data_IF_587232757794
#
_entry.id   IF_587232757794
#
_cell.length_a   1.000
_cell.length_b   1.000
_cell.length_c   1.000
_cell.angle_alpha   90.00
_cell.angle_beta   90.00
_cell.angle_gamma   90.00
#
_symmetry.space_group_name_H-M   'P 1'
#
loop_
_entity.id
_entity.type
_entity.pdbx_description
1 polymer ?
#
# COMPACT_ATOMS: atom_id res chain seq x y z
N UNK A 1 7.19 -11.29 -9.56
CA UNK A 1 6.54 -10.66 -8.50
C UNK A 1 6.16 -9.18 -8.72
N UNK A 2 4.98 -8.86 -8.22
CA UNK A 2 4.95 -7.03 -8.43
C UNK A 2 5.36 -6.35 -7.29
N UNK A 3 6.18 -5.62 -7.18
CA UNK A 3 6.76 -4.58 -6.07
C UNK A 3 6.07 -2.76 -6.54
N UNK A 4 5.29 -3.09 -5.73
CA UNK A 4 4.32 -1.97 -5.30
C UNK A 4 5.19 -1.07 -4.30
N UNK A 5 5.66 0.11 -5.23
CA UNK A 5 6.58 1.11 -4.55
C UNK A 5 6.32 2.39 -4.75
N UNK A 6 6.90 3.43 -3.55
CA UNK A 6 7.08 4.68 -4.52
C UNK A 6 7.92 5.51 -4.57
N UNK A 7 8.83 5.82 -5.73
CA UNK A 7 10.44 6.14 -5.63
C UNK A 7 10.89 7.02 -4.79
N UNK A 8 10.38 7.87 -4.03
CA UNK A 8 10.38 8.89 -2.96
C UNK A 8 10.53 8.51 -1.68
N UNK A 9 10.31 7.44 -1.49
CA UNK A 9 10.23 6.51 0.13
C UNK A 9 11.44 5.88 0.07
N UNK A 10 12.50 6.30 1.28
CA UNK A 10 13.21 6.17 1.67
C UNK A 10 13.33 4.50 2.23
N UNK A 11 12.10 3.37 2.69
CA UNK A 11 11.76 2.54 2.94
C UNK A 11 11.82 1.80 1.44
N UNK A 12 10.72 2.01 0.83
CA UNK A 12 10.88 1.21 -0.46
C UNK A 12 12.21 1.24 -1.30
N UNK A 13 13.65 2.36 -1.42
CA UNK A 13 14.52 2.18 -1.61
C UNK A 13 15.11 0.90 -1.12
N UNK A 14 15.05 1.25 0.44
CA UNK A 14 15.92 0.31 1.24
C UNK A 14 15.62 -1.32 0.75
N UNK A 15 13.99 -1.51 0.92
CA UNK A 15 13.59 -3.42 0.17
C UNK A 15 13.59 -3.29 -1.25
N UNK A 16 13.80 -2.15 -2.26
CA UNK A 16 14.21 -1.86 -3.87
C UNK A 16 15.71 -3.23 -3.60
N UNK A 17 16.59 -2.27 -3.19
CA UNK A 17 17.69 -2.69 -2.92
C UNK A 17 17.83 -4.03 -2.39
N UNK A 18 17.42 -4.66 -0.97
CA UNK A 18 17.54 -5.61 -0.76
C UNK A 18 17.33 -6.79 -1.91
N UNK A 19 15.49 -6.66 -2.55
CA UNK A 19 15.43 -7.54 -3.70
C UNK A 19 16.24 -7.74 -5.14
N UNK A 20 17.55 -6.65 -5.10
CA UNK A 20 18.16 -6.03 -6.49
C UNK A 20 19.19 -7.31 -5.72
N UNK A 21 19.94 -6.99 -3.92
CA UNK A 21 21.31 -7.89 -3.59
C UNK A 21 20.78 -8.98 -3.46
N UNK A 22 19.83 -9.77 -3.40
CA UNK A 22 19.04 -10.86 -3.72
C UNK A 22 18.95 -12.09 -4.83
N UNK A 23 18.98 -10.69 -6.21
CA UNK A 23 19.18 -11.06 -7.63
C UNK A 23 17.19 -11.94 -7.66
N UNK A 24 16.16 -11.38 -6.55
CA UNK A 24 14.93 -11.07 -6.89
C UNK A 24 14.62 -10.61 -7.86
N UNK A 25 13.59 -11.09 -9.30
CA UNK A 25 12.96 -10.56 -10.32
C UNK A 25 11.81 -9.84 -9.82
N UNK A 26 11.72 -8.47 -9.77
CA UNK A 26 10.56 -7.88 -9.73
C UNK A 26 10.16 -7.07 -10.79
N UNK A 27 8.67 -6.96 -10.89
CA UNK A 27 8.40 -5.77 -11.72
C UNK A 27 8.10 -4.26 -10.73
N UNK A 28 8.60 -3.15 -10.85
CA UNK A 28 8.37 -2.19 -10.32
C UNK A 28 7.08 -1.67 -10.80
N UNK A 29 6.40 -1.01 -9.56
CA UNK A 29 4.81 -0.09 -9.86
C UNK A 29 4.65 0.62 -8.89
N UNK A 30 4.92 2.41 -9.66
CA UNK A 30 4.97 3.63 -8.63
C UNK A 30 3.35 3.44 -8.43
N UNK A 31 2.95 3.07 -7.18
CA UNK A 31 1.73 3.47 -6.51
C UNK A 31 0.93 5.21 -6.98
N UNK A 32 1.51 5.94 -6.81
CA UNK A 32 1.53 7.31 -7.01
C UNK A 32 0.70 7.76 -8.61
N UNK A 33 1.38 6.72 -9.93
CA UNK A 33 1.36 6.76 -10.68
C UNK A 33 0.15 6.27 -11.27
N UNK A 34 0.12 4.54 -10.84
CA UNK A 34 -0.87 3.51 -11.21
C UNK A 34 -1.09 3.34 -9.61
N UNK A 35 -2.37 3.83 -9.52
CA UNK A 35 -2.97 3.37 -7.87
C UNK A 35 -3.35 1.74 -8.06
N UNK A 36 -3.07 1.25 -7.19
CA UNK A 36 -4.15 0.01 -7.28
C UNK A 36 -5.67 0.22 -7.07
N UNK A 37 -6.20 -0.61 -8.04
CA UNK A 37 -7.76 -1.09 -7.87
C UNK A 37 -8.04 -1.57 -7.20
N UNK A 38 -9.42 -1.26 -6.08
CA UNK A 38 -10.02 -1.76 -4.68
C UNK A 38 -10.37 -2.98 -5.52
N UNK A 39 -10.35 -3.73 -6.61
CA UNK A 39 -10.24 -5.52 -6.63
C UNK A 39 -9.16 -5.80 -6.64
N UNK A 40 -7.76 -5.12 -6.72
CA UNK A 40 -6.35 -5.55 -6.52
C UNK A 40 -6.26 -5.95 -5.06
N UNK A 41 -6.93 -4.45 -4.28
CA UNK A 41 -6.79 -4.53 -2.90
C UNK A 41 -7.39 -5.77 -2.29
N UNK A 42 -8.25 -5.50 -2.91
CA UNK A 42 -9.61 -6.88 -2.20
C UNK A 42 -8.90 -8.15 -2.00
N UNK A 43 -7.96 -8.66 -3.38
CA UNK A 43 -7.32 -9.77 -3.60
C UNK A 43 -6.10 -10.34 -2.56
N UNK A 44 -5.08 -8.79 -2.15
CA UNK A 44 -4.33 -8.96 -1.48
C UNK A 44 -4.43 -8.53 -0.16
N UNK A 45 -5.05 -8.09 0.12
CA UNK A 45 -5.42 -7.76 1.97
C UNK A 45 -5.53 -9.08 2.37
N UNK A 46 -6.37 -10.07 2.14
CA UNK A 46 -6.87 -11.03 2.50
C UNK A 46 -5.11 -12.36 2.38
N UNK A 47 -4.46 -12.31 1.71
CA UNK A 47 -3.04 -13.09 1.08
C UNK A 47 -2.42 -12.45 2.21
N UNK A 48 -2.37 -11.43 2.82
CA UNK A 48 -1.19 -10.55 3.42
C UNK A 48 -1.60 -10.86 5.17
N UNK A 49 -3.22 -11.35 5.60
CA UNK A 49 -3.49 -11.74 6.87
C UNK A 49 -3.32 -10.54 7.85
N UNK A 50 -3.35 -9.37 7.52
CA UNK A 50 -3.46 -8.13 7.95
C UNK A 50 -4.95 -7.47 7.54
N UNK A 51 -4.97 -6.76 8.74
CA UNK A 51 -6.43 -6.20 8.79
C UNK A 51 -6.27 -5.02 7.46
N UNK A 52 -7.17 -4.34 7.02
CA UNK A 52 -7.48 -3.90 5.61
C UNK A 52 -6.75 -2.25 6.26
N UNK A 53 -6.88 -1.92 7.41
CA UNK A 53 -6.70 -0.57 8.52
C UNK A 53 -4.78 -0.43 7.91
N UNK A 54 -3.91 -1.64 7.90
CA UNK A 54 -2.71 -1.82 7.27
C UNK A 54 -2.28 -1.33 6.25
N UNK A 55 -3.30 -1.28 5.51
CA UNK A 55 -2.86 -1.28 3.78
C UNK A 55 -2.94 0.75 3.74
N UNK A 56 -3.58 1.21 4.69
CA UNK A 56 -3.35 2.97 4.88
C UNK A 56 -2.27 3.50 5.14
N UNK A 57 -1.57 4.01 4.42
CA UNK A 57 -0.64 4.98 5.14
C UNK A 57 -0.59 5.87 6.42
N UNK A 58 -0.74 5.62 7.75
CA UNK A 58 -1.17 6.36 8.25
C UNK A 58 0.12 7.11 8.73
N UNK A 59 0.90 7.37 8.31
CA UNK A 59 1.85 8.34 8.57
C UNK A 59 1.93 9.59 7.52
N UNK A 60 0.91 9.46 6.32
CA UNK A 60 0.83 10.32 5.31
C UNK A 60 0.14 11.52 5.62
N UNK A 61 0.49 12.26 5.19
CA UNK A 61 -0.08 13.69 5.10
C UNK A 61 -1.98 13.56 5.06
N UNK A 62 -2.10 13.27 3.85
CA UNK A 62 -3.40 12.57 3.64
C UNK A 62 -4.36 12.10 4.81
N UNK A 63 -3.72 11.34 4.96
CA UNK A 63 -4.71 10.26 6.40
C UNK A 63 -4.34 11.19 7.28
N UNK A 64 -3.66 12.27 7.81
CA UNK A 64 -4.07 13.48 9.05
C UNK A 64 -5.29 14.44 8.37
N UNK A 65 -5.16 14.85 7.56
CA UNK A 65 -5.56 15.83 6.91
C UNK A 65 -7.35 15.48 6.58
N UNK A 66 -7.14 13.89 6.29
CA UNK A 66 -8.65 13.78 6.20
C UNK A 66 -9.22 13.29 7.79
N UNK A 67 -8.59 12.93 8.64
CA UNK A 67 -8.97 12.50 9.65
C UNK A 67 -9.25 11.11 9.38
N UNK A 68 -8.46 10.64 8.79
CA UNK A 68 -9.29 9.36 8.41
C UNK A 68 -8.89 8.01 9.69
N UNK A 69 -8.41 8.57 10.87
CA UNK A 69 -8.04 7.54 11.95
C UNK A 69 -9.28 7.15 12.44
N UNK A 70 -10.36 8.08 12.60
CA UNK A 70 -11.45 8.77 13.34
C UNK A 70 -12.42 8.06 12.25
N UNK A 71 -12.35 7.99 10.93
CA UNK A 71 -13.47 7.26 10.05
C UNK A 71 -13.26 6.34 9.78
N UNK A 72 -12.30 5.52 9.22
CA UNK A 72 -11.45 3.85 9.14
C UNK A 72 -12.54 2.49 10.10
N UNK A 73 -12.77 2.83 11.76
CA UNK A 73 -13.58 2.49 12.27
C UNK A 73 -15.02 2.32 11.84
N UNK A 74 -15.35 3.58 11.42
CA UNK A 74 -17.02 3.69 10.61
C UNK A 74 -17.14 3.25 9.59
N UNK A 75 -15.98 2.82 8.64
CA UNK A 75 -16.56 3.05 7.47
C UNK A 75 -16.33 1.18 7.03
N UNK A 76 -17.48 1.34 5.91
CA UNK A 76 -17.20 -0.23 5.64
C UNK A 76 -16.54 -0.90 4.84
N UNK A 77 -15.96 -2.13 4.53
CA UNK A 77 -14.87 -2.69 3.76
C UNK A 77 -15.06 -2.22 2.06
N UNK A 78 -16.12 -1.95 1.53
CA UNK A 78 -16.08 -1.79 0.21
C UNK A 78 -15.92 0.02 0.46
N UNK A 79 -15.98 0.79 1.70
CA UNK A 79 -15.43 2.16 1.55
C UNK A 79 -13.96 2.23 1.95
N UNK A 80 -13.40 1.13 2.33
CA UNK A 80 -12.30 1.09 2.80
C UNK A 80 -11.41 0.77 1.15
N UNK A 81 -12.30 -0.33 0.12
CA UNK A 81 -11.76 -0.53 -1.08
C UNK A 81 -11.68 0.48 -1.98
N UNK A 82 -12.25 1.46 -1.95
CA UNK A 82 -12.83 2.70 -2.95
C UNK A 82 -12.14 3.71 -2.79
#
# INVERSE_FOLDING_TARGET
>A
MLFVEYPKCTTCKKAKKFLDDHKIKYTDRDIKSENPTAEEIAAWYPQSGKDLKAFFNTSGMIYREQQLKDKLPNLSEEEKLA
#
